data_IF_531428904023
#
_entry.id   IF_531428904023
#
_cell.length_a   1.000
_cell.length_b   1.000
_cell.length_c   1.000
_cell.angle_alpha   90.00
_cell.angle_beta   90.00
_cell.angle_gamma   90.00
#
_symmetry.space_group_name_H-M   'P 1'
#
loop_
_entity.id
_entity.type
_entity.pdbx_description
1 polymer ?
#
# COMPACT_ATOMS: atom_id res chain seq x y z
N UNK A 1 -7.11 -25.24 -29.53
CA UNK A 1 -5.83 -24.74 -29.49
C UNK A 1 -5.51 -24.47 -27.88
N UNK A 2 -4.80 -25.56 -27.40
CA UNK A 2 -4.40 -25.46 -26.04
C UNK A 2 -2.81 -25.02 -26.09
N UNK A 3 -2.39 -23.70 -25.89
CA UNK A 3 -1.42 -22.61 -26.15
C UNK A 3 -1.08 -23.27 -24.78
N UNK A 4 0.00 -24.02 -24.83
CA UNK A 4 0.76 -24.63 -23.56
C UNK A 4 1.86 -23.65 -22.96
N UNK A 5 2.03 -22.85 -22.16
CA UNK A 5 2.57 -22.05 -21.47
C UNK A 5 3.36 -22.35 -20.85
N UNK A 6 4.86 -22.62 -21.23
CA UNK A 6 6.31 -23.06 -21.06
C UNK A 6 5.91 -22.46 -19.25
N UNK A 7 6.75 -23.67 -18.79
CA UNK A 7 6.88 -23.60 -17.25
C UNK A 7 8.10 -22.30 -16.60
N UNK A 8 8.33 -21.37 -17.65
CA UNK A 8 9.39 -20.31 -17.61
C UNK A 8 8.48 -19.01 -17.54
N UNK A 9 6.99 -18.71 -17.24
CA UNK A 9 6.63 -17.67 -16.50
C UNK A 9 6.79 -17.82 -15.32
N UNK A 10 7.80 -17.14 -14.81
CA UNK A 10 8.20 -16.55 -13.50
C UNK A 10 7.54 -15.40 -13.54
N UNK A 11 6.48 -15.19 -12.83
CA UNK A 11 6.53 -13.95 -12.23
C UNK A 11 7.26 -13.07 -11.37
N UNK A 12 8.14 -12.62 -12.08
CA UNK A 12 9.75 -11.40 -12.08
C UNK A 12 9.33 -10.21 -11.12
N UNK A 13 10.20 -9.61 -10.91
CA UNK A 13 9.75 -8.44 -10.32
C UNK A 13 9.77 -7.28 -10.94
N UNK A 14 8.57 -7.27 -12.16
CA UNK A 14 7.75 -6.08 -11.77
C UNK A 14 7.56 -6.04 -10.60
N UNK A 15 8.06 -5.52 -9.41
CA UNK A 15 7.94 -5.06 -8.05
C UNK A 15 6.59 -3.60 -8.39
N UNK A 16 5.59 -4.47 -7.93
CA UNK A 16 4.98 -4.32 -7.19
C UNK A 16 5.20 -2.16 -7.20
N UNK A 17 4.87 -1.44 -8.01
CA UNK A 17 4.18 0.21 -7.66
C UNK A 17 3.68 0.44 -6.13
N UNK A 18 4.01 -0.23 -5.19
CA UNK A 18 3.71 -0.32 -3.71
C UNK A 18 4.42 1.11 -3.18
N UNK A 19 4.13 1.96 -3.33
CA UNK A 19 4.52 3.37 -2.70
C UNK A 19 4.33 3.23 -0.99
N UNK A 20 5.56 2.97 -1.22
CA UNK A 20 5.91 2.19 0.48
C UNK A 20 5.74 3.52 1.53
N UNK A 21 5.32 3.71 2.55
CA UNK A 21 5.24 5.04 3.01
C UNK A 21 6.08 6.14 3.31
N UNK A 22 7.13 5.73 2.41
CA UNK A 22 8.58 6.61 2.44
C UNK A 22 8.48 7.63 0.96
N UNK A 23 7.65 7.22 0.33
CA UNK A 23 6.92 8.02 -0.53
C UNK A 23 5.77 8.42 -1.42
N UNK A 24 4.95 8.18 -0.33
CA UNK A 24 3.80 9.05 0.26
C UNK A 24 3.89 10.32 0.47
N UNK A 25 4.15 11.13 -0.71
CA UNK A 25 4.30 12.20 -0.60
C UNK A 25 3.27 13.51 -2.18
N UNK A 26 2.94 14.20 -1.88
CA UNK A 26 3.04 14.98 -3.21
C UNK A 26 3.65 15.97 -3.21
N UNK A 27 4.00 15.92 -5.28
CA UNK A 27 5.08 17.10 -5.47
C UNK A 27 5.19 18.43 -5.18
N UNK A 28 3.65 19.02 -4.70
CA UNK A 28 3.48 20.14 -4.98
C UNK A 28 2.22 20.02 -4.26
N UNK A 29 2.78 20.75 -2.80
CA UNK A 29 1.94 20.84 -1.15
C UNK A 29 0.99 21.80 -1.61
N UNK A 30 0.55 22.77 -3.15
CA UNK A 30 -0.33 23.10 -3.08
C UNK A 30 -1.20 22.91 -3.64
N UNK A 31 -0.51 22.46 -5.11
CA UNK A 31 -1.33 21.93 -6.39
C UNK A 31 -2.09 20.75 -6.46
N UNK A 32 -1.62 19.72 -5.82
CA UNK A 32 -1.97 18.46 -5.42
C UNK A 32 -3.32 18.19 -4.93
N UNK A 33 -3.62 19.14 -3.44
CA UNK A 33 -5.18 19.61 -2.89
C UNK A 33 -5.85 20.08 -3.73
N UNK A 34 -5.70 20.84 -4.60
CA UNK A 34 -6.74 21.53 -5.40
C UNK A 34 -6.71 20.92 -6.74
N UNK A 35 -5.70 20.26 -7.62
CA UNK A 35 -6.52 18.62 -8.49
C UNK A 35 -7.00 17.87 -8.13
N UNK A 36 -7.06 17.32 -6.80
CA UNK A 36 -7.40 16.15 -5.75
C UNK A 36 -8.86 16.95 -5.72
N UNK A 37 -9.18 17.86 -5.23
CA UNK A 37 -10.57 18.30 -5.17
C UNK A 37 -11.40 18.44 -6.49
N UNK A 38 -10.70 18.45 -7.37
CA UNK A 38 -11.34 19.38 -9.23
C UNK A 38 -11.28 17.45 -9.56
N UNK A 39 -11.03 16.36 -9.12
CA UNK A 39 -11.34 14.65 -9.50
C UNK A 39 -9.81 14.22 -10.62
N UNK A 40 -8.67 15.03 -10.72
CA UNK A 40 -8.31 14.51 -11.29
C UNK A 40 -7.34 13.16 -10.95
N UNK A 41 -7.37 12.99 -9.70
CA UNK A 41 -7.03 11.67 -8.85
C UNK A 41 -8.00 10.23 -10.12
N UNK A 42 -8.85 10.66 -10.71
CA UNK A 42 -9.60 9.54 -11.75
C UNK A 42 -9.48 9.92 -13.21
N UNK A 43 -9.69 11.36 -12.93
CA UNK A 43 -9.24 11.43 -14.87
C UNK A 43 -7.66 11.74 -15.18
N UNK A 44 -7.12 11.99 -14.31
CA UNK A 44 -5.30 11.56 -14.43
C UNK A 44 -4.20 10.84 -13.89
N UNK A 45 -5.05 9.60 -13.53
CA UNK A 45 -4.69 8.83 -12.67
C UNK A 45 -3.50 7.97 -12.57
N UNK A 46 -2.36 8.11 -13.54
CA UNK A 46 -0.93 8.10 -13.86
C UNK A 46 -0.38 9.13 -13.19
N UNK A 47 -0.58 10.46 -13.60
CA UNK A 47 0.34 11.17 -13.17
C UNK A 47 -0.15 11.90 -11.70
N UNK A 48 -1.55 11.97 -11.09
CA UNK A 48 -1.41 12.04 -10.01
C UNK A 48 -0.90 11.27 -8.82
N UNK A 49 -1.58 9.45 -9.46
CA UNK A 49 -0.56 8.82 -8.40
C UNK A 49 0.33 9.02 -8.81
N UNK A 50 1.26 9.35 -9.40
CA UNK A 50 2.71 9.14 -9.33
C UNK A 50 3.48 10.66 -8.17
N UNK A 51 2.71 11.81 -8.59
CA UNK A 51 2.88 13.17 -8.06
C UNK A 51 2.41 13.48 -6.71
N UNK A 52 1.05 13.21 -6.49
CA UNK A 52 -0.08 13.38 -5.88
C UNK A 52 -0.70 12.31 -4.78
N UNK A 53 0.07 11.56 -4.51
CA UNK A 53 0.06 10.25 -3.88
C UNK A 53 -0.70 10.79 -2.40
N UNK A 54 0.03 11.24 -2.08
CA UNK A 54 -0.98 11.78 -0.62
C UNK A 54 -2.59 12.48 -0.84
N UNK A 55 -2.55 13.29 -1.99
CA UNK A 55 -3.88 14.18 -1.98
C UNK A 55 -4.41 13.44 -2.66
N UNK A 56 -4.42 12.25 -3.82
CA UNK A 56 -5.10 11.02 -4.20
C UNK A 56 -5.79 10.41 -3.03
N UNK A 57 -4.76 9.91 -1.92
CA UNK A 57 -5.21 8.88 -0.93
C UNK A 57 -5.01 7.49 -1.29
N UNK A 58 -3.89 7.66 -1.86
CA UNK A 58 -3.71 5.85 -2.78
C UNK A 58 -2.07 5.31 -1.50
N UNK A 59 -2.06 6.32 -0.64
CA UNK A 59 -0.91 5.91 0.26
C UNK A 59 -1.34 4.92 1.10
N UNK A 60 -0.56 3.77 1.06
CA UNK A 60 -1.21 2.67 1.97
C UNK A 60 0.20 3.24 3.09
N UNK A 61 -0.86 4.00 4.53
CA UNK A 61 0.18 3.65 5.32
C UNK A 61 0.01 2.39 6.09
N UNK A 62 1.72 1.53 6.19
CA UNK A 62 1.96 0.73 7.10
C UNK A 62 2.39 1.30 8.24
N UNK A 63 1.50 1.52 9.02
CA UNK A 63 2.07 1.85 10.68
C UNK A 63 1.03 0.13 11.57
N UNK A 64 1.19 0.11 12.79
CA UNK A 64 0.61 -0.03 13.60
C UNK A 64 -0.29 0.79 14.40
N UNK A 65 -1.34 0.65 14.64
CA UNK A 65 -2.57 1.35 15.05
C UNK A 65 -2.53 1.51 16.84
N UNK A 66 -1.74 0.53 17.59
CA UNK A 66 -1.75 0.19 18.54
C UNK A 66 -0.46 -0.12 19.12
N UNK A 67 -0.11 0.32 20.49
CA UNK A 67 1.26 0.22 21.01
C UNK A 67 1.59 -0.83 21.56
N UNK A 68 0.45 -2.24 21.59
CA UNK A 68 1.31 -3.39 22.22
C UNK A 68 1.46 -4.47 20.49
N UNK A 69 1.34 -3.87 19.57
CA UNK A 69 1.44 -4.52 18.22
C UNK A 69 2.55 -5.35 18.32
N UNK A 70 3.65 -4.78 18.62
CA UNK A 70 4.67 -5.84 18.65
C UNK A 70 4.66 -7.04 19.35
N UNK A 71 4.49 -6.33 20.81
CA UNK A 71 4.24 -7.57 22.13
C UNK A 71 3.15 -8.77 21.18
N UNK A 72 2.15 -8.00 20.80
CA UNK A 72 0.57 -9.56 20.31
C UNK A 72 1.39 -10.00 19.34
N UNK A 73 2.41 -9.40 18.41
CA UNK A 73 3.00 -9.89 17.53
C UNK A 73 3.72 -11.26 17.99
N UNK A 74 4.77 -10.67 18.94
CA UNK A 74 5.78 -11.67 19.58
C UNK A 74 4.97 -12.42 20.04
N UNK A 75 4.16 -12.80 20.89
CA UNK A 75 3.18 -13.88 21.24
C UNK A 75 2.54 -14.43 20.38
N UNK A 76 2.02 -14.08 19.02
CA UNK A 76 1.45 -15.17 17.93
C UNK A 76 0.20 -14.44 17.47
N UNK A 77 -0.12 -13.68 18.00
CA UNK A 77 -1.47 -13.00 18.07
C UNK A 77 -1.36 -12.79 16.51
N UNK A 78 -0.75 -12.62 15.30
CA UNK A 78 -0.64 -12.44 13.82
C UNK A 78 -1.68 -14.03 13.31
N UNK A 79 -1.42 -15.00 13.90
CA UNK A 79 -1.92 -15.83 13.99
C UNK A 79 -3.52 -16.71 14.68
N UNK A 80 -3.28 -16.63 15.75
CA UNK A 80 -4.30 -16.65 16.40
C UNK A 80 -5.92 -15.69 16.62
N UNK A 81 -4.91 -14.29 15.75
CA UNK A 81 -6.41 -13.24 15.58
C UNK A 81 -5.95 -12.51 14.46
N UNK A 82 -6.04 -13.02 13.79
CA UNK A 82 -5.38 -12.51 12.41
C UNK A 82 -6.68 -11.26 11.91
N UNK A 83 -7.39 -11.61 12.03
CA UNK A 83 -8.63 -10.44 11.83
C UNK A 83 -8.47 -9.31 12.29
N UNK A 84 -8.11 -8.89 13.57
CA UNK A 84 -7.94 -7.91 14.44
C UNK A 84 -6.23 -7.53 13.83
N UNK A 85 -5.32 -8.47 13.73
CA UNK A 85 -4.28 -8.02 13.84
C UNK A 85 -3.90 -7.31 12.38
N UNK A 86 -4.31 -7.77 11.54
CA UNK A 86 -3.86 -7.60 9.91
C UNK A 86 -4.57 -6.19 9.49
N UNK A 87 -5.49 -5.57 10.83
CA UNK A 87 -6.24 -3.89 10.64
C UNK A 87 -5.64 -3.63 11.35
N UNK A 88 -4.98 -3.69 12.53
CA UNK A 88 -4.82 -2.78 13.62
C UNK A 88 -3.28 -2.89 13.72
N UNK A 89 -2.11 -4.03 13.15
CA UNK A 89 -0.82 -4.40 13.78
C UNK A 89 -0.80 -4.81 11.88
N UNK A 90 -0.68 -3.78 11.34
CA UNK A 90 -0.26 -4.53 9.61
C UNK A 90 1.21 -4.38 9.81
N UNK A 91 1.96 -3.67 10.20
CA UNK A 91 3.07 -3.58 10.56
C UNK A 91 4.27 -4.35 11.26
N UNK A 92 3.18 -5.14 12.45
CA UNK A 92 4.07 -6.21 13.47
C UNK A 92 4.08 -7.30 12.95
N UNK A 93 2.84 -7.52 11.90
CA UNK A 93 2.63 -8.74 11.50
C UNK A 93 2.55 -8.91 10.16
N UNK A 94 3.90 -8.02 9.60
CA UNK A 94 4.04 -7.74 7.93
C UNK A 94 3.22 -8.06 7.12
N UNK A 95 2.35 -7.52 7.17
CA UNK A 95 1.16 -7.24 6.34
C UNK A 95 0.70 -5.91 5.32
N UNK A 96 2.05 -5.23 5.39
CA UNK A 96 1.90 -4.11 4.58
C UNK A 96 1.76 -4.27 3.32
N UNK A 97 1.64 -4.93 2.94
CA UNK A 97 1.59 -5.84 0.65
C UNK A 97 -0.01 -6.33 1.11
N UNK A 98 -1.14 -6.55 2.37
CA UNK A 98 -1.71 -6.78 2.06
C UNK A 98 -3.29 -6.34 1.50
#
# INVERSE_FOLDING_TARGET
MKKNCPRSCVCGPFANNVITSKECKDSNTVQCPLWAKRGECEKNKIYMHKNCAKSCKICKVCADNNRKCSKWAEIGECKANPAYMHVNCKKSCNKCDA
#
